data_IF_524441031025
#
_entry.id   IF_524441031025
#
_cell.length_a   1.000
_cell.length_b   1.000
_cell.length_c   1.000
_cell.angle_alpha   90.00
_cell.angle_beta   90.00
_cell.angle_gamma   90.00
#
_symmetry.space_group_name_H-M   'P 1'
#
loop_
_entity.id
_entity.type
_entity.pdbx_description
1 polymer ?
#
# COMPACT_ATOMS: atom_id res chain seq x y z
N UNK A 1 14.82 -6.71 2.47
CA UNK A 1 14.47 -5.65 1.05
C UNK A 1 13.98 -4.44 1.61
N UNK A 2 14.09 -2.92 1.92
CA UNK A 2 13.65 -2.09 1.80
C UNK A 2 13.00 -1.99 0.70
N UNK A 3 11.68 -1.53 1.01
CA UNK A 3 10.72 -1.63 0.30
C UNK A 3 9.95 -0.28 0.54
N UNK A 4 9.65 0.54 -0.45
CA UNK A 4 9.31 1.91 -0.54
C UNK A 4 7.79 2.12 -0.93
N UNK A 5 6.51 1.97 -0.29
CA UNK A 5 5.12 2.79 -1.28
C UNK A 5 5.22 4.03 -1.21
N UNK A 6 4.62 4.60 -2.40
CA UNK A 6 4.20 5.75 -3.01
C UNK A 6 3.19 5.87 -3.63
N UNK A 7 2.64 7.16 -3.47
CA UNK A 7 1.62 7.85 -4.56
C UNK A 7 2.15 9.04 -5.19
N UNK A 8 1.74 9.56 -6.44
CA UNK A 8 1.52 11.22 -6.64
C UNK A 8 0.48 11.66 -5.80
N UNK A 9 1.22 12.71 -4.85
CA UNK A 9 0.11 13.69 -4.50
C UNK A 9 -1.04 14.14 -4.73
N UNK A 10 -0.68 14.49 -6.32
CA UNK A 10 -2.27 14.82 -7.01
C UNK A 10 -3.47 13.59 -7.11
N UNK A 11 -3.09 12.58 -6.78
CA UNK A 11 -4.22 11.48 -7.14
C UNK A 11 -4.32 10.94 -5.96
N UNK A 12 -4.32 11.32 -4.55
CA UNK A 12 -4.52 10.90 -3.79
C UNK A 12 -5.33 11.61 -2.70
N UNK A 13 -6.67 11.74 -2.25
CA UNK A 13 -7.04 12.08 -1.07
C UNK A 13 -6.35 11.39 0.17
N UNK A 14 -5.65 12.56 0.89
CA UNK A 14 -5.02 12.73 2.11
C UNK A 14 -6.18 12.45 3.67
N UNK A 15 -5.70 12.07 4.80
CA UNK A 15 -4.44 10.58 4.41
C UNK A 15 -5.10 9.41 4.08
N UNK A 16 -3.77 8.87 3.61
CA UNK A 16 -4.01 7.71 2.95
C UNK A 16 -2.56 6.66 3.75
N UNK A 17 -2.85 5.87 3.44
CA UNK A 17 -2.41 4.84 4.20
C UNK A 17 -2.08 2.71 3.51
N UNK A 18 -1.00 2.77 3.32
CA UNK A 18 -0.77 1.23 2.79
C UNK A 18 -0.62 0.12 3.94
N UNK A 19 -1.59 -0.94 3.31
CA UNK A 19 -1.92 -1.84 4.14
C UNK A 19 -2.01 -2.96 4.04
N UNK A 20 -1.51 -3.90 4.70
CA UNK A 20 -0.64 -5.67 4.22
C UNK A 20 -0.45 -6.30 4.93
N UNK A 21 0.02 -7.58 4.68
CA UNK A 21 0.81 -8.54 5.60
C UNK A 21 1.72 -8.27 6.55
N UNK A 22 2.49 -6.95 6.06
CA UNK A 22 3.80 -6.74 6.78
C UNK A 22 2.99 -5.43 8.19
N UNK A 23 1.95 -5.45 8.05
CA UNK A 23 1.47 -4.57 8.90
C UNK A 23 0.58 -5.20 9.86
N UNK A 24 0.20 -6.66 9.87
CA UNK A 24 -1.26 -6.93 10.05
C UNK A 24 -2.79 -6.82 9.46
N UNK A 25 -2.75 -5.98 7.87
CA UNK A 25 -3.81 -5.52 7.53
C UNK A 25 -4.75 -4.40 8.37
N UNK A 26 -3.84 -3.34 9.03
CA UNK A 26 -4.03 -2.36 9.95
C UNK A 26 -4.17 -0.99 9.54
N UNK A 27 -5.31 -0.36 9.54
CA UNK A 27 -5.55 0.92 8.72
C UNK A 27 -4.38 1.92 9.75
N UNK A 28 -4.73 1.63 10.75
CA UNK A 28 -3.82 2.83 11.85
C UNK A 28 -2.66 2.92 11.96
N UNK A 29 -2.06 1.81 10.94
CA UNK A 29 -0.69 1.74 10.45
C UNK A 29 -0.34 2.15 8.90
N UNK A 30 0.91 2.12 8.65
CA UNK A 30 1.09 2.66 7.63
C UNK A 30 1.02 3.74 6.65
N UNK A 31 0.33 4.82 7.89
CA UNK A 31 0.55 6.63 7.26
C UNK A 31 1.43 6.81 6.15
N UNK A 32 1.24 7.22 4.64
CA UNK A 32 2.06 7.94 4.05
C UNK A 32 2.52 9.39 4.23
N UNK A 33 3.80 9.59 4.08
CA UNK A 33 3.88 11.27 4.03
C UNK A 33 4.30 11.80 3.29
N UNK A 34 3.83 13.24 3.13
CA UNK A 34 4.06 14.15 2.20
C UNK A 34 5.64 14.22 2.26
N UNK A 35 6.34 14.53 0.79
CA UNK A 35 7.69 14.17 0.41
C UNK A 35 7.33 15.26 -0.54
N UNK A 36 8.73 15.73 -1.00
CA UNK A 36 9.20 17.66 -1.50
C UNK A 36 9.37 17.06 -3.14
N UNK A 37 9.34 15.53 -2.79
CA UNK A 37 9.27 15.19 -4.47
C UNK A 37 7.79 14.85 -5.35
N UNK A 38 6.88 15.52 -4.39
CA UNK A 38 5.82 15.12 -4.94
C UNK A 38 4.81 14.62 -4.87
N UNK A 39 5.91 13.23 -3.63
CA UNK A 39 4.40 11.95 -3.38
C UNK A 39 4.38 11.90 -2.13
N UNK A 40 3.70 10.92 -1.86
CA UNK A 40 3.20 10.71 -0.37
C UNK A 40 3.76 9.06 -0.36
N UNK A 41 4.76 9.04 0.69
CA UNK A 41 5.08 7.35 0.94
C UNK A 41 5.26 7.36 2.43
N UNK A 42 5.81 5.74 2.70
CA UNK A 42 6.34 5.11 3.37
C UNK A 42 7.53 4.11 3.44
N UNK A 43 8.16 3.62 4.01
CA UNK A 43 8.88 2.10 3.91
C UNK A 43 8.98 1.33 4.87
N UNK A 44 8.82 0.02 4.52
CA UNK A 44 9.21 -1.29 4.99
C UNK A 44 10.41 -1.86 4.86
N UNK A 45 10.85 -2.21 5.96
CA UNK A 45 11.53 -3.42 5.69
C UNK A 45 11.14 -4.87 5.79
N UNK A 46 11.15 -5.80 4.30
CA UNK A 46 10.57 -6.59 4.47
C UNK A 46 11.10 -7.92 3.45
N UNK A 47 11.20 -8.85 4.46
CA UNK A 47 12.09 -10.68 3.72
C UNK A 47 11.84 -10.60 2.10
N UNK A 48 13.15 -10.74 1.50
CA UNK A 48 13.51 -11.02 0.07
C UNK A 48 13.00 -12.45 -0.17
N UNK A 49 12.87 -12.34 -1.28
CA UNK A 49 13.06 -13.85 -1.85
C UNK A 49 10.55 -14.34 -1.22
N UNK A 50 9.88 -13.41 -1.15
CA UNK A 50 8.64 -13.72 -0.43
C UNK A 50 7.62 -12.59 -1.22
N UNK A 51 6.50 -12.99 -1.30
CA UNK A 51 5.10 -12.48 -1.75
C UNK A 51 4.41 -11.84 -0.99
N UNK A 52 3.75 -10.40 -0.93
CA UNK A 52 3.13 -9.70 -0.04
C UNK A 52 1.80 -9.21 -0.45
N UNK A 53 0.83 -9.28 0.20
CA UNK A 53 -0.56 -8.89 -0.72
C UNK A 53 -0.35 -7.54 0.73
N UNK A 54 -1.12 -6.60 0.32
CA UNK A 54 -1.32 -5.34 0.12
C UNK A 54 -2.15 -4.19 -0.90
N UNK A 55 -3.04 -3.02 -0.05
CA UNK A 55 -3.97 -2.69 -0.48
C UNK A 55 -3.66 -1.06 0.05
N UNK A 56 -4.13 0.19 -0.42
CA UNK A 56 -4.16 1.40 -0.03
C UNK A 56 -5.56 1.05 0.35
N UNK A 57 -5.83 2.55 1.77
CA UNK A 57 -6.70 2.74 2.42
C UNK A 57 -7.04 4.66 2.81
N UNK A 58 -7.98 5.19 2.40
CA UNK A 58 -7.99 6.73 2.51
C UNK A 58 -8.96 7.15 3.46
N UNK A 59 -8.89 8.12 3.55
CA UNK A 59 -9.69 9.08 4.92
C UNK A 59 -11.25 8.76 4.38
N UNK A 60 -11.47 8.78 3.33
CA UNK A 60 -12.89 8.75 3.03
C UNK A 60 -14.00 7.48 3.25
N UNK A 61 -12.50 6.23 3.67
CA UNK A 61 -13.05 5.08 3.84
C UNK A 61 -12.98 3.96 2.53
N UNK A 62 -12.50 4.41 1.36
CA UNK A 62 -12.14 3.68 0.49
C UNK A 62 -11.01 2.62 0.70
N UNK A 63 -11.10 1.44 0.16
CA UNK A 63 -9.72 0.38 -0.74
C UNK A 63 -9.59 0.57 -1.94
N UNK A 64 -8.38 0.70 -2.46
CA UNK A 64 -8.16 1.22 -3.71
C UNK A 64 -6.87 0.34 -3.50
N UNK A 65 -6.82 -0.11 -5.30
CA UNK A 65 -5.18 -0.89 -5.84
C UNK A 65 -4.13 0.16 -6.43
N UNK A 66 -3.05 -0.47 -5.94
CA UNK A 66 -2.12 0.22 -6.88
C UNK A 66 -2.39 -0.36 -7.90
N UNK A 67 -2.25 0.53 -9.15
CA UNK A 67 -2.38 -0.37 -10.74
C UNK A 67 -0.80 -0.73 -11.53
N UNK A 68 0.39 -0.34 -10.67
CA UNK A 68 1.65 -1.00 -11.15
C UNK A 68 1.51 -2.03 -10.04
N UNK A 69 0.91 -2.61 -9.52
CA UNK A 69 1.01 -4.03 -7.92
C UNK A 69 1.54 -4.86 -9.50
N UNK A 70 2.63 -6.03 -8.81
CA UNK A 70 3.22 -7.29 -9.43
C UNK A 70 1.96 -7.97 -10.21
N UNK A 71 0.96 -8.53 -9.27
CA UNK A 71 0.00 -9.28 -9.22
C UNK A 71 -1.44 -8.23 -8.88
N UNK A 72 -2.60 -9.38 -8.56
CA UNK A 72 -3.76 -9.04 -8.55
C UNK A 72 -4.42 -10.26 -7.63
N UNK A 73 -4.81 -10.79 -6.35
CA UNK A 73 -5.52 -11.81 -5.54
C UNK A 73 -6.72 -11.42 -5.54
N UNK A 74 -7.40 -12.80 -5.46
CA UNK A 74 -8.59 -12.48 -5.03
C UNK A 74 -8.81 -12.49 -3.63
N UNK A 75 -9.52 -11.83 -3.13
CA UNK A 75 -9.42 -11.49 -1.40
C UNK A 75 -10.98 -12.27 -0.98
N UNK A 76 -10.93 -12.97 -0.19
CA UNK A 76 -12.08 -13.42 0.67
C UNK A 76 -13.57 -12.60 0.71
N UNK A 77 -13.01 -11.30 0.80
CA UNK A 77 -14.56 -10.53 0.58
C UNK A 77 -14.69 -9.79 -0.61
N UNK A 78 -14.31 -10.79 -2.11
CA UNK A 78 -15.09 -10.77 -2.89
C UNK A 78 -14.09 -9.47 -4.00
N UNK A 79 -13.23 -8.65 -3.22
CA UNK A 79 -12.38 -7.55 -3.60
C UNK A 79 -10.83 -8.49 -4.12
N UNK A 80 -10.09 -7.93 -4.98
CA UNK A 80 -8.47 -7.74 -5.20
C UNK A 80 -7.99 -7.17 -4.26
N UNK A 81 -6.72 -8.19 -3.62
CA UNK A 81 -5.65 -7.35 -3.09
C UNK A 81 -4.87 -7.37 -4.18
N UNK A 82 -3.82 -6.16 -3.80
CA UNK A 82 -1.98 -6.03 -4.52
C UNK A 82 -1.41 -7.20 -4.33
N UNK A 83 -0.31 -7.63 -5.32
CA UNK A 83 0.33 -8.60 -5.26
C UNK A 83 1.86 -7.72 -5.05
N UNK A 84 2.65 -7.79 -4.08
CA UNK A 84 4.50 -7.56 -4.06
C UNK A 84 5.34 -8.84 -4.15
N UNK A 85 5.55 -8.70 -5.29
CA UNK A 85 7.06 -10.03 -5.11
C UNK A 85 8.75 -9.28 -5.13
N UNK A 86 9.75 -9.55 -3.89
CA UNK A 86 10.34 -9.42 -3.37
C UNK A 86 11.67 -10.48 -3.96
#
# INVERSE_FOLDING_TARGET
VKVTFALPAEDVEVPVYVVGEFNNWDPGKGKLAKRANGTYSVSYTLDGGKSYQFRYYNAEGKWFNDKEADAFVRSVHGSQNCVLHL
#
